data_IF_911278183089
#
_entry.id   IF_911278183089
#
_cell.length_a   1.000
_cell.length_b   1.000
_cell.length_c   1.000
_cell.angle_alpha   90.00
_cell.angle_beta   90.00
_cell.angle_gamma   90.00
#
_symmetry.space_group_name_H-M   'P 1'
#
loop_
_entity.id
_entity.type
_entity.pdbx_description
1 polymer ?
#
# COMPACT_ATOMS: atom_id res chain seq x y z
N UNK A 1 16.38 -5.44 -32.52
CA UNK A 1 16.74 -4.96 -30.75
C UNK A 1 16.71 -6.41 -30.28
N UNK A 2 17.91 -6.70 -29.56
CA UNK A 2 17.80 -8.06 -28.95
C UNK A 2 16.81 -8.71 -28.01
N UNK A 3 16.46 -9.23 -27.80
CA UNK A 3 15.79 -10.05 -26.73
C UNK A 3 16.00 -9.35 -25.80
N UNK A 4 16.99 -9.93 -24.93
CA UNK A 4 17.22 -9.18 -23.59
C UNK A 4 16.75 -7.98 -23.55
N UNK A 5 17.39 -7.11 -24.32
CA UNK A 5 17.12 -5.60 -24.00
C UNK A 5 15.54 -5.23 -24.28
N UNK A 6 14.44 -6.03 -24.88
CA UNK A 6 12.95 -5.50 -24.85
C UNK A 6 13.02 -6.08 -23.59
N UNK A 7 13.56 -7.59 -22.64
CA UNK A 7 12.88 -7.97 -21.73
C UNK A 7 13.11 -7.34 -20.59
N UNK A 8 14.89 -6.18 -20.94
CA UNK A 8 15.18 -5.61 -19.64
C UNK A 8 14.34 -4.05 -19.86
N UNK A 9 13.56 -3.88 -20.66
CA UNK A 9 13.23 -2.84 -21.04
C UNK A 9 11.74 -2.72 -20.58
N UNK A 10 10.91 -4.10 -20.91
CA UNK A 10 9.74 -4.34 -20.16
C UNK A 10 9.68 -4.61 -18.38
N UNK A 11 10.68 -4.78 -17.74
CA UNK A 11 10.69 -5.02 -16.87
C UNK A 11 10.82 -3.13 -15.90
N UNK A 12 11.69 -2.60 -16.42
CA UNK A 12 11.47 -1.17 -16.53
C UNK A 12 10.81 -0.67 -16.41
N UNK A 13 9.58 -0.85 -17.20
CA UNK A 13 8.37 -0.30 -17.20
C UNK A 13 7.39 -1.24 -16.55
N UNK A 14 7.46 -1.88 -16.45
CA UNK A 14 6.53 -2.82 -15.23
C UNK A 14 6.75 -2.59 -13.86
N UNK A 15 8.42 -2.04 -13.13
CA UNK A 15 8.50 -1.55 -12.25
C UNK A 15 8.06 0.30 -12.03
N UNK A 16 8.24 0.58 -13.78
CA UNK A 16 7.43 2.21 -13.54
C UNK A 16 6.28 2.29 -13.09
N UNK A 17 5.47 1.09 -13.80
CA UNK A 17 4.46 1.13 -13.56
C UNK A 17 3.52 0.84 -12.23
N UNK A 18 4.21 -0.49 -11.48
CA UNK A 18 4.38 -0.22 -10.07
C UNK A 18 4.43 0.79 -9.50
N UNK A 19 5.45 1.51 -9.44
CA UNK A 19 5.50 2.83 -8.60
C UNK A 19 4.92 3.65 -8.84
N UNK A 20 4.36 3.81 -9.71
CA UNK A 20 3.32 5.21 -10.50
C UNK A 20 1.82 4.67 -9.41
N UNK A 21 1.41 3.58 -9.47
CA UNK A 21 0.57 2.68 -9.08
C UNK A 21 0.62 3.06 -7.28
N UNK A 22 1.55 2.87 -7.18
CA UNK A 22 2.08 2.71 -5.33
C UNK A 22 1.70 4.34 -5.07
N UNK A 23 2.57 5.09 -6.15
CA UNK A 23 2.27 6.87 -5.78
C UNK A 23 0.91 7.32 -5.68
N UNK A 24 0.22 6.80 -7.01
CA UNK A 24 -1.29 7.13 -6.71
C UNK A 24 -2.31 6.55 -5.18
N UNK A 25 -1.68 5.48 -4.78
CA UNK A 25 -2.09 5.23 -3.53
C UNK A 25 -1.80 6.31 -2.53
N UNK A 26 -0.38 6.97 -2.67
CA UNK A 26 0.33 7.59 -2.01
C UNK A 26 -0.72 8.94 -1.43
N UNK A 27 -0.90 9.61 -3.16
CA UNK A 27 -1.93 10.54 -2.51
C UNK A 27 -3.25 9.97 -2.01
N UNK A 28 -3.18 9.24 -2.35
CA UNK A 28 -4.77 8.74 -1.53
C UNK A 28 -4.98 8.96 -0.20
N UNK A 29 -3.73 10.07 0.39
CA UNK A 29 -3.62 9.64 1.44
C UNK A 29 -4.76 10.52 2.72
N UNK A 30 -6.20 9.39 3.61
CA UNK A 30 -6.75 9.73 3.87
C UNK A 30 -8.33 9.33 2.85
N UNK A 31 -7.81 9.43 1.60
CA UNK A 31 -8.85 8.97 1.08
C UNK A 31 -9.26 7.25 0.86
N UNK A 32 -10.52 6.35 0.42
CA UNK A 32 -10.64 5.38 0.44
C UNK A 32 -11.22 4.93 -0.70
N UNK A 33 -10.75 3.54 -0.48
CA UNK A 33 -11.28 3.01 -1.75
C UNK A 33 -12.71 2.33 -2.12
N UNK A 34 -14.01 2.78 -2.56
CA UNK A 34 -14.62 3.05 -2.38
C UNK A 34 -15.60 1.63 -3.69
N UNK A 35 -16.09 0.62 -3.14
CA UNK A 35 -16.82 -0.55 -4.10
C UNK A 35 -18.25 -0.51 -3.45
N UNK A 36 -19.35 0.10 -4.74
CA UNK A 36 -20.46 0.22 -4.48
C UNK A 36 -21.01 0.37 -2.66
N UNK A 37 -21.29 -0.40 -1.97
CA UNK A 37 -21.49 -0.28 -0.79
C UNK A 37 -20.79 -0.46 0.61
N UNK A 38 -19.17 -0.59 0.28
CA UNK A 38 -18.41 -0.81 0.89
C UNK A 38 -16.72 0.16 0.78
N UNK A 39 -16.07 0.76 1.79
CA UNK A 39 -14.66 0.79 1.24
C UNK A 39 -13.60 0.25 2.24
N UNK A 40 -12.77 0.20 1.38
CA UNK A 40 -11.05 0.34 2.35
C UNK A 40 -10.60 1.07 2.62
N UNK A 41 -10.06 1.20 3.90
CA UNK A 41 -9.26 2.31 4.31
C UNK A 41 -8.16 1.33 5.43
N UNK A 42 -7.01 1.85 4.85
CA UNK A 42 -5.53 1.66 5.97
C UNK A 42 -5.62 2.27 7.51
N UNK A 43 -5.45 2.02 8.38
CA UNK A 43 -4.89 1.68 9.91
C UNK A 43 -3.86 2.28 10.54
N UNK A 44 -4.26 3.82 10.57
CA UNK A 44 -2.77 4.70 11.09
C UNK A 44 -2.53 4.63 12.69
N UNK A 45 -3.59 4.41 13.30
CA UNK A 45 -3.32 4.14 14.75
C UNK A 45 -3.46 2.53 15.71
N UNK A 46 -2.90 2.79 16.53
CA UNK A 46 -2.96 1.24 17.36
C UNK A 46 -4.06 1.47 18.10
N UNK A 47 -4.89 2.00 17.97
CA UNK A 47 -5.82 2.19 19.54
C UNK A 47 -6.91 0.80 19.35
N UNK A 48 -6.69 -0.16 18.02
CA UNK A 48 -7.47 -1.28 17.94
C UNK A 48 -6.57 -2.43 17.78
N UNK A 49 -5.07 -2.32 18.28
CA UNK A 49 -4.27 -2.88 18.11
C UNK A 49 -3.84 -3.83 19.80
N UNK A 50 -4.96 -4.48 19.93
CA UNK A 50 -4.25 -5.08 21.49
C UNK A 50 -4.78 -6.53 21.26
N UNK A 51 -4.23 -7.72 22.68
CA UNK A 51 -4.91 -9.09 22.32
C UNK A 51 -5.90 -9.23 21.59
N UNK A 52 -6.08 -10.92 21.00
CA UNK A 52 -7.40 -11.20 20.47
C UNK A 52 -8.60 -11.21 21.41
N UNK A 53 -9.36 -10.48 21.00
CA UNK A 53 -10.52 -10.32 21.48
C UNK A 53 -11.71 -11.57 20.82
N UNK A 54 -12.64 -11.66 21.50
CA UNK A 54 -13.39 -13.03 21.53
C UNK A 54 -14.51 -12.72 20.55
N UNK A 55 -15.03 -12.25 19.53
CA UNK A 55 -15.59 -11.73 18.25
C UNK A 55 -14.98 -11.86 17.30
N UNK A 56 -16.05 -11.70 16.28
CA UNK A 56 -15.44 -11.68 14.59
C UNK A 56 -14.21 -11.21 14.40
N UNK A 57 -14.08 -10.02 14.66
CA UNK A 57 -12.96 -9.21 14.52
C UNK A 57 -12.35 -9.38 15.65
N UNK A 58 -11.41 -10.01 15.81
CA UNK A 58 -10.72 -10.40 16.95
C UNK A 58 -9.22 -9.01 17.58
N UNK A 59 -8.46 -8.87 16.25
CA UNK A 59 -8.14 -7.56 16.49
C UNK A 59 -7.56 -6.87 15.28
N UNK A 60 -7.10 -5.65 15.52
CA UNK A 60 -6.97 -4.52 14.24
C UNK A 60 -5.19 -4.09 14.20
N UNK A 61 -4.25 -4.90 13.84
CA UNK A 61 -2.97 -4.22 14.04
C UNK A 61 -2.87 -2.66 13.19
N UNK A 62 -1.60 -2.02 13.85
CA UNK A 62 -1.35 -0.84 12.97
C UNK A 62 -1.03 -1.28 11.61
N UNK A 63 -1.52 -0.52 10.65
CA UNK A 63 -1.06 -0.75 9.39
C UNK A 63 -1.88 -1.61 8.50
N UNK A 64 -2.80 -2.27 9.15
CA UNK A 64 -3.68 -3.00 8.41
C UNK A 64 -4.80 -2.25 7.36
N UNK A 65 -5.17 -3.12 6.40
CA UNK A 65 -6.28 -2.86 5.98
C UNK A 65 -7.58 -3.12 6.27
N UNK A 66 -8.37 -2.36 6.37
CA UNK A 66 -9.87 -2.67 6.90
C UNK A 66 -10.77 -2.77 5.79
N UNK A 67 -11.95 -3.77 5.81
CA UNK A 67 -12.62 -3.00 4.79
C UNK A 67 -13.92 -3.17 5.24
N UNK A 68 -15.02 -1.77 5.16
CA UNK A 68 -15.82 -1.03 5.87
C UNK A 68 -16.94 -1.47 5.28
N UNK A 69 -18.17 -1.89 5.34
CA UNK A 69 -19.40 -1.61 5.22
C UNK A 69 -20.31 -0.92 5.66
N UNK A 70 -20.59 0.38 4.77
CA UNK A 70 -21.65 1.41 4.26
C UNK A 70 -23.07 0.63 4.87
N UNK A 71 -23.69 1.58 5.49
CA UNK A 71 -24.82 0.66 7.10
C UNK A 71 -26.35 1.93 6.79
N UNK A 72 -27.09 1.25 6.27
CA UNK A 72 -28.48 1.94 6.39
C UNK A 72 -28.89 2.65 7.81
N UNK A 73 -29.85 3.45 7.95
CA UNK A 73 -29.70 3.76 9.57
C UNK A 73 -30.77 2.69 10.22
N UNK A 74 -31.71 1.79 9.30
CA UNK A 74 -32.03 0.71 10.25
C UNK A 74 -31.20 -0.29 10.32
N UNK A 75 -30.02 -0.60 9.95
CA UNK A 75 -28.89 -1.77 10.11
C UNK A 75 -27.83 -1.50 10.89
N UNK A 76 -27.76 0.02 11.40
CA UNK A 76 -27.07 0.57 12.58
C UNK A 76 -27.78 0.08 13.65
N UNK A 77 -29.22 0.27 13.70
CA UNK A 77 -30.01 0.11 14.88
C UNK A 77 -29.93 -1.30 15.45
N UNK A 78 -29.31 -2.48 14.41
CA UNK A 78 -29.34 -3.63 14.91
C UNK A 78 -27.78 -4.21 15.00
N UNK A 79 -26.57 -3.15 14.97
CA UNK A 79 -25.64 -3.40 15.59
C UNK A 79 -25.09 -3.86 17.13
N UNK A 80 -24.05 -5.03 17.69
CA UNK A 80 -24.41 -5.03 19.11
C UNK A 80 -22.85 -5.15 19.58
N UNK A 81 -22.66 -5.39 21.00
CA UNK A 81 -21.75 -5.52 21.81
C UNK A 81 -20.66 -6.14 20.79
N UNK A 82 -19.63 -6.17 21.07
CA UNK A 82 -18.37 -6.41 20.15
C UNK A 82 -18.35 -6.24 18.13
N UNK A 83 -19.22 -6.10 17.79
CA UNK A 83 -19.12 -4.62 16.78
C UNK A 83 -18.27 -4.25 16.75
N UNK A 84 -16.86 -3.78 15.94
CA UNK A 84 -15.90 -2.77 15.36
C UNK A 84 -16.99 -1.78 14.15
N UNK A 85 -17.18 -0.86 14.14
CA UNK A 85 -17.98 0.42 13.65
C UNK A 85 -16.76 1.70 13.61
N UNK A 86 -16.88 2.13 12.04
CA UNK A 86 -16.10 3.70 11.60
C UNK A 86 -17.48 4.45 12.01
N UNK A 87 -17.07 5.43 12.99
CA UNK A 87 -17.95 7.04 12.85
C UNK A 87 -17.01 8.11 13.01
N UNK A 88 -18.37 8.71 13.07
CA UNK A 88 -16.87 10.33 12.76
C UNK A 88 -17.22 11.11 13.37
N UNK A 89 -15.92 11.58 14.30
CA UNK A 89 -15.65 12.87 15.39
C UNK A 89 -15.00 14.01 14.99
N UNK A 90 -15.89 14.97 14.27
CA UNK A 90 -15.61 16.24 13.34
C UNK A 90 -15.06 15.65 12.52
N UNK A 91 -13.73 16.02 12.18
CA UNK A 91 -13.70 15.48 10.42
C UNK A 91 -12.88 14.08 10.53
N UNK A 92 -12.74 13.79 11.77
CA UNK A 92 -11.62 12.23 11.38
C UNK A 92 -12.92 10.84 11.47
N UNK A 93 -12.10 10.21 10.82
CA UNK A 93 -13.00 8.84 11.01
C UNK A 93 -12.08 7.86 11.77
N UNK A 94 -12.82 7.48 13.00
CA UNK A 94 -12.47 6.64 14.12
C UNK A 94 -13.29 5.17 13.70
N UNK A 95 -12.03 4.03 14.37
CA UNK A 95 -12.85 3.15 14.54
C UNK A 95 -12.70 1.73 15.56
N UNK A 96 -13.46 1.49 16.23
CA UNK A 96 -13.33 1.29 17.31
C UNK A 96 -14.48 0.53 18.10
N UNK A 97 -14.85 -0.82 19.10
CA UNK A 97 -15.50 -1.39 19.63
C UNK A 97 -17.00 -0.51 20.30
N UNK A 98 -17.49 -1.86 19.58
CA UNK A 98 -18.97 -1.59 20.87
C UNK A 98 -19.01 -1.87 22.07
N UNK A 99 -19.10 -1.23 23.18
CA UNK A 99 -18.80 -1.93 24.59
C UNK A 99 -20.03 -1.49 25.32
N UNK A 100 -21.51 -0.84 24.44
CA UNK A 100 -22.46 -1.12 25.29
C UNK A 100 -23.24 -0.29 24.14
N UNK A 101 -24.88 -0.32 24.07
CA UNK A 101 -25.54 -0.43 23.35
C UNK A 101 -26.79 -0.03 24.39
N UNK A 102 -27.34 2.11 23.78
CA UNK A 102 -28.74 2.25 24.37
C UNK A 102 -29.59 2.78 23.03
N UNK A 103 -30.44 1.51 22.78
CA UNK A 103 -31.46 1.52 21.92
C UNK A 103 -32.43 2.57 22.46
N UNK A 104 -32.68 2.61 23.52
CA UNK A 104 -33.79 4.06 23.73
C UNK A 104 -32.90 5.09 23.23
N UNK A 105 -31.93 5.61 23.51
CA UNK A 105 -31.29 7.22 23.31
C UNK A 105 -30.65 6.98 22.20
N UNK A 106 -30.48 5.77 21.52
CA UNK A 106 -30.18 5.83 19.96
C UNK A 106 -28.13 6.11 20.27
N UNK A 107 -27.76 5.65 20.86
CA UNK A 107 -26.34 5.57 21.24
C UNK A 107 -25.27 4.49 21.48
N UNK A 108 -24.12 4.48 21.03
CA UNK A 108 -23.37 3.30 21.31
C UNK A 108 -22.06 3.73 22.13
N UNK A 109 -21.60 2.98 22.90
CA UNK A 109 -20.10 3.61 23.63
C UNK A 109 -19.31 2.83 23.12
N UNK A 110 -18.52 3.12 23.04
CA UNK A 110 -17.33 2.86 21.59
C UNK A 110 -16.00 2.76 22.87
N UNK A 111 -14.90 1.54 22.43
CA UNK A 111 -13.45 1.85 23.05
C UNK A 111 -13.01 1.40 21.71
N UNK A 112 -11.32 1.94 22.02
CA UNK A 112 -10.40 1.36 21.63
C UNK A 112 -9.79 -0.12 22.27
N UNK A 113 -9.78 -0.85 21.36
CA UNK A 113 -9.35 -2.64 22.26
C UNK A 113 -7.63 -2.15 23.06
N UNK A 114 -7.05 -1.21 22.43
CA UNK A 114 -6.11 -1.00 23.23
C UNK A 114 -6.02 0.18 24.01
N UNK A 115 -7.22 0.77 24.41
CA UNK A 115 -7.88 1.83 24.77
C UNK A 115 -7.68 1.97 26.35
N UNK A 116 -7.21 3.01 27.86
CA UNK A 116 -7.91 2.09 28.90
C UNK A 116 -9.65 2.68 28.71
N UNK A 117 -9.85 3.91 28.65
CA UNK A 117 -11.37 4.20 28.66
C UNK A 117 -12.28 4.36 27.36
N UNK A 118 -13.25 4.16 27.57
CA UNK A 118 -14.40 4.27 26.36
C UNK A 118 -14.84 5.69 26.18
N UNK A 119 -14.66 6.00 25.09
CA UNK A 119 -15.45 7.20 24.31
C UNK A 119 -16.29 8.06 24.80
N UNK A 120 -16.67 8.80 24.63
CA UNK A 120 -17.81 9.67 24.61
C UNK A 120 -19.22 8.78 23.86
N UNK A 121 -20.36 9.20 23.99
CA UNK A 121 -21.60 8.60 23.46
C UNK A 121 -21.44 8.75 22.09
N UNK A 122 -21.44 7.92 20.96
CA UNK A 122 -21.47 8.07 19.75
C UNK A 122 -22.94 7.50 19.04
N UNK A 123 -23.77 8.68 18.62
CA UNK A 123 -25.26 8.92 18.00
C UNK A 123 -25.26 8.07 16.47
N UNK A 124 -26.02 7.22 16.98
CA UNK A 124 -26.62 6.41 15.49
C UNK A 124 -26.13 7.32 13.87
N UNK A 125 -26.72 8.57 14.13
CA UNK A 125 -26.42 9.50 12.95
C UNK A 125 -24.88 9.23 12.28
N UNK A 126 -23.61 8.96 13.43
CA UNK A 126 -22.33 9.38 13.19
C UNK A 126 -21.76 8.25 12.99
N UNK A 127 -22.60 7.06 12.89
CA UNK A 127 -22.01 6.00 12.27
C UNK A 127 -22.12 5.59 10.94
N UNK A 128 -20.90 5.66 10.38
CA UNK A 128 -20.37 5.53 8.56
C UNK A 128 -20.91 4.02 8.77
N UNK A 129 -20.61 3.02 9.07
CA UNK A 129 -20.42 1.60 8.56
C UNK A 129 -19.24 0.73 10.14
N UNK A 130 -19.93 -0.94 9.44
CA UNK A 130 -19.12 -1.56 10.09
C UNK A 130 -18.13 -2.54 9.59
N UNK A 131 -16.96 -2.61 10.22
CA UNK A 131 -15.62 -3.65 9.65
C UNK A 131 -16.53 -4.98 9.84
N UNK A 132 -15.85 -5.01 8.37
CA UNK A 132 -16.28 -6.60 7.88
C UNK A 132 -14.85 -7.74 7.93
N UNK A 133 -14.01 -6.79 7.32
CA UNK A 133 -12.73 -7.53 6.95
C UNK A 133 -11.17 -6.80 7.36
N UNK A 134 -10.64 -7.60 7.83
CA UNK A 134 -9.18 -7.18 8.13
C UNK A 134 -7.99 -8.19 7.35
N UNK A 135 -7.28 -7.32 7.09
CA UNK A 135 -6.36 -7.87 6.43
C UNK A 135 -4.82 -7.01 6.68
N UNK A 136 -4.17 -7.39 7.91
CA UNK A 136 -2.75 -7.19 8.22
C UNK A 136 -1.72 -7.03 7.20
N UNK A 137 -1.58 -8.14 6.61
CA UNK A 137 -0.45 -8.39 5.91
C UNK A 137 -0.72 -7.92 4.91
N UNK A 138 -1.83 -7.26 3.55
CA UNK A 138 -1.72 -6.27 2.65
C UNK A 138 -1.53 -5.32 3.38
N UNK A 139 -1.99 -4.55 4.38
CA UNK A 139 -1.48 -3.26 5.00
C UNK A 139 0.12 -3.05 4.83
N UNK A 140 0.82 -3.95 5.47
CA UNK A 140 2.44 -4.07 5.31
C UNK A 140 2.52 -3.67 4.12
N UNK A 141 2.07 -4.77 3.15
CA UNK A 141 2.98 -4.50 1.64
C UNK A 141 2.40 -3.07 0.83
N UNK A 142 1.25 -2.75 1.31
CA UNK A 142 1.14 -1.18 1.03
C UNK A 142 1.79 -0.12 1.34
N UNK A 143 2.01 -0.56 2.91
CA UNK A 143 3.13 0.69 3.66
C UNK A 143 4.31 0.23 2.89
N UNK A 144 5.19 -0.47 2.77
CA UNK A 144 5.95 -0.59 2.57
C UNK A 144 6.37 -0.30 0.70
N UNK A 145 5.73 -0.64 0.31
CA UNK A 145 5.16 0.11 -1.32
C UNK A 145 5.05 1.54 -1.11
N UNK A 146 4.72 2.03 -0.49
CA UNK A 146 4.14 3.57 0.05
C UNK A 146 5.80 4.09 0.62
N UNK A 147 6.14 3.53 1.56
CA UNK A 147 7.29 4.06 1.88
C UNK A 147 8.35 3.93 0.91
N UNK A 148 8.76 2.93 0.45
CA UNK A 148 9.96 2.47 -0.12
C UNK A 148 10.05 3.10 -1.66
N UNK A 149 8.73 3.48 -2.18
CA UNK A 149 9.04 4.07 -3.86
C UNK A 149 9.71 4.68 -4.21
N UNK A 150 9.99 5.46 -3.73
CA UNK A 150 11.26 6.32 -4.21
C UNK A 150 12.38 5.60 -4.06
N UNK A 151 13.04 5.14 -3.30
CA UNK A 151 14.08 4.32 -3.28
C UNK A 151 14.57 3.01 -4.29
N UNK A 152 12.94 2.22 -4.63
CA UNK A 152 12.65 1.34 -5.56
C UNK A 152 12.97 2.19 -6.84
N UNK A 153 12.53 3.14 -7.00
CA UNK A 153 12.39 3.96 -8.45
C UNK A 153 14.22 4.50 -8.30
N UNK A 154 14.35 5.23 -7.81
CA UNK A 154 16.09 5.51 -7.76
C UNK A 154 16.76 4.26 -8.00
N UNK A 155 16.91 3.20 -7.17
CA UNK A 155 17.91 1.98 -7.61
C UNK A 155 17.68 1.29 -8.61
N UNK A 156 16.43 1.38 -9.55
CA UNK A 156 16.34 0.37 -10.42
C UNK A 156 16.58 1.44 -11.75
N UNK A 157 16.43 2.68 -11.38
CA UNK A 157 17.15 3.98 -12.77
C UNK A 157 18.43 3.43 -12.68
N UNK A 158 19.19 3.60 -11.14
CA UNK A 158 20.78 3.14 -11.21
C UNK A 158 21.25 1.79 -11.95
N UNK A 159 20.28 0.90 -11.36
CA UNK A 159 20.92 -0.81 -12.14
C UNK A 159 20.55 -0.72 -13.30
N UNK A 160 19.69 -0.15 -14.06
CA UNK A 160 19.30 0.15 -15.63
C UNK A 160 20.51 0.80 -16.06
N UNK A 161 20.76 2.30 -15.62
CA UNK A 161 22.20 2.99 -16.23
C UNK A 161 23.12 2.61 -16.33
N UNK A 162 23.59 1.33 -14.76
CA UNK A 162 24.85 1.17 -14.80
C UNK A 162 25.03 -0.12 -15.89
N UNK A 163 23.81 -0.70 -16.28
CA UNK A 163 23.83 -2.18 -17.33
C UNK A 163 24.05 -1.50 -18.56
N UNK A 164 23.61 -0.10 -18.83
CA UNK A 164 23.53 0.52 -20.21
C UNK A 164 25.62 0.82 -20.38
N UNK A 165 25.53 1.88 -19.00
CA UNK A 165 26.90 2.22 -19.06
C UNK A 165 27.74 1.12 -19.63
N UNK A 166 28.00 0.02 -18.39
CA UNK A 166 28.95 -1.40 -18.65
C UNK A 166 28.95 -1.65 -20.28
N UNK A 167 27.55 -2.19 -20.83
CA UNK A 167 27.20 -1.94 -22.11
C UNK A 167 28.01 -1.12 -23.19
N UNK A 168 27.44 -0.78 -23.48
CA UNK A 168 28.09 1.19 -23.84
C UNK A 168 29.93 0.98 -23.89
N UNK A 169 30.39 0.64 -22.53
CA UNK A 169 31.92 0.47 -22.48
C UNK A 169 32.28 -0.11 -22.56
N UNK A 170 32.30 -1.72 -22.94
CA UNK A 170 32.45 -3.14 -23.84
C UNK A 170 32.09 -3.21 -24.90
N UNK A 171 31.37 -2.11 -26.01
CA UNK A 171 30.91 -2.02 -27.08
C UNK A 171 32.59 -0.73 -27.59
N UNK A 172 32.83 -0.10 -26.73
CA UNK A 172 34.10 0.88 -27.24
C UNK A 172 34.86 0.23 -27.12
N UNK A 173 35.21 -0.80 -26.16
CA UNK A 173 36.70 -1.50 -26.02
C UNK A 173 36.68 -2.68 -27.65
N UNK A 174 35.79 -3.29 -28.03
CA UNK A 174 35.19 -3.83 -29.11
C UNK A 174 36.12 -3.36 -30.16
N UNK A 175 35.13 -2.62 -30.27
CA UNK A 175 35.92 -0.79 -31.91
C UNK A 175 36.79 -1.02 -31.55
N UNK A 176 37.59 -0.71 -30.26
CA UNK A 176 39.05 0.06 -30.44
C UNK A 176 40.08 -1.57 -30.83
N UNK A 177 39.95 -2.18 -30.12
CA UNK A 177 40.53 -4.01 -30.38
C UNK A 177 40.17 -3.97 -32.03
N UNK A 178 39.59 -4.06 -32.41
CA UNK A 178 39.31 -4.41 -34.04
C UNK A 178 39.69 -3.77 -34.58
N UNK A 179 39.71 -2.25 -34.30
CA UNK A 179 40.88 -1.00 -35.31
C UNK A 179 42.24 -1.25 -35.04
N UNK A 180 42.73 -1.71 -34.03
CA UNK A 180 44.39 -1.89 -33.75
C UNK A 180 44.08 -3.18 -34.58
N UNK A 181 43.74 -4.31 -34.22
CA UNK A 181 43.94 -5.44 -35.11
C UNK A 181 43.74 -5.20 -37.10
N UNK A 182 42.96 -4.71 -37.52
CA UNK A 182 42.97 -3.84 -38.80
C UNK A 182 44.51 -3.28 -38.89
N UNK A 183 44.34 -2.55 -38.23
CA UNK A 183 45.72 -1.92 -38.04
C UNK A 183 46.88 -2.64 -38.48
N UNK A 184 47.41 -3.38 -37.14
CA UNK A 184 48.43 -4.39 -37.54
C UNK A 184 48.54 -5.11 -38.64
N UNK A 185 47.33 -5.21 -39.40
CA UNK A 185 47.51 -6.10 -40.71
C UNK A 185 47.79 -5.54 -41.52
N UNK A 186 47.66 -4.09 -41.80
CA UNK A 186 47.64 -3.14 -42.65
C UNK A 186 49.50 -2.80 -42.24
N UNK A 187 50.05 -2.98 -41.75
CA UNK A 187 51.82 -2.87 -41.90
C UNK A 187 52.36 -3.96 -41.90
N UNK A 188 52.23 -5.16 -42.41
CA UNK A 188 52.80 -6.23 -42.73
C UNK A 188 52.91 -6.41 -43.83
N UNK A 189 54.47 -5.97 -43.95
CA UNK A 189 54.96 -5.54 -45.13
C UNK A 189 54.91 -7.11 -46.39
N UNK A 190 54.25 -6.65 -47.24
CA UNK A 190 53.95 -7.76 -48.51
C UNK A 190 56.03 -8.29 -49.05
N UNK A 191 56.09 -9.57 -48.30
CA UNK A 191 57.21 -10.26 -49.08
C UNK A 191 57.20 -10.69 -50.25
N UNK A 192 57.60 -10.26 -51.08
CA UNK A 192 57.75 -10.89 -52.95
C UNK A 192 58.43 -11.65 -52.89
#
# INVERSE_FOLDING_TARGET
>A
MDKRVKTAISAVFAVAIISFAAYSMYDLNGKSFNFSDSEVRWIVSGSMDADPQPYDIKTIPINSLVMIRHLSQDEVADLQVGDVIAFRSGSILITHRIVSVDQENKYFITQGDANSSPDAPVSFDRVTGKIVGVSHWMGIVVHILRDYTISVVLGTIGVVSGIVAVKSSLKIMREEKEEKLLKEQQDIPKTE
#
